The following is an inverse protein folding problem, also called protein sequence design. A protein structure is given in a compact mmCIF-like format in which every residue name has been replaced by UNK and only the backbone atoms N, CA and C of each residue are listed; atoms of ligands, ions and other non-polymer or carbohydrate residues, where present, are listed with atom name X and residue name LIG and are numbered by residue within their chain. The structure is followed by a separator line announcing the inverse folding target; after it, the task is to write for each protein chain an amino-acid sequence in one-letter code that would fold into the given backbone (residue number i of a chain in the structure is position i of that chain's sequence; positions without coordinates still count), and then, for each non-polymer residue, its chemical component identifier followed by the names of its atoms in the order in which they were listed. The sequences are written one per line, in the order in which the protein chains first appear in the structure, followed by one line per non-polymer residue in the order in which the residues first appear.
data_IF_142796138675
#
_entry.id   IF_142796138675
#
_cell.length_a   1.000
_cell.length_b   1.000
_cell.length_c   1.000
_cell.angle_alpha   90.00
_cell.angle_beta   90.00
_cell.angle_gamma   90.00
#
_symmetry.space_group_name_H-M   'P 1'
#
loop_
_entity.id
_entity.type
_entity.pdbx_description
1 polymer ?
#
# COMPACT_ATOMS: atom_id res chain seq x y z
N UNK A 1 12.58 -3.54 17.30
CA UNK A 1 12.37 -2.72 16.05
C UNK A 1 12.44 -3.87 15.01
N UNK A 2 11.43 -3.68 13.84
CA UNK A 2 11.86 -5.06 12.81
C UNK A 2 12.34 -4.29 11.68
N UNK A 3 12.65 -3.63 11.54
CA UNK A 3 13.86 -2.69 10.27
C UNK A 3 15.09 -2.93 10.46
N UNK A 4 15.11 -3.22 9.17
CA UNK A 4 16.78 -3.74 9.11
C UNK A 4 17.51 -3.06 7.67
N UNK A 5 18.31 -1.80 8.32
CA UNK A 5 18.74 -1.07 7.38
C UNK A 5 19.74 -1.58 6.50
N UNK A 6 20.10 -1.43 5.15
CA UNK A 6 20.97 -1.68 4.23
C UNK A 6 22.14 -1.33 4.82
N UNK A 7 22.86 -2.10 4.97
CA UNK A 7 24.52 -1.87 5.45
C UNK A 7 25.41 -1.29 4.54
N UNK A 8 25.53 0.11 5.13
CA UNK A 8 26.66 0.48 4.19
C UNK A 8 25.68 2.07 4.14
N UNK A 9 24.17 2.45 4.62
CA UNK A 9 23.69 3.64 4.69
C UNK A 9 23.95 3.94 3.29
N UNK A 10 23.00 5.40 3.82
CA UNK A 10 22.99 6.50 2.31
C UNK A 10 24.22 5.60 0.76
N UNK A 11 25.53 5.64 1.22
CA UNK A 11 26.23 4.85 0.15
C UNK A 11 26.02 3.45 -0.39
N UNK A 12 24.92 2.84 0.19
CA UNK A 12 24.74 1.96 -0.60
C UNK A 12 23.72 2.13 -1.14
N UNK A 13 22.52 2.75 -0.72
CA UNK A 13 21.44 3.30 -1.32
C UNK A 13 21.32 3.98 -2.75
N UNK A 14 22.99 4.76 -2.99
CA UNK A 14 23.54 5.24 -3.68
C UNK A 14 23.55 4.07 -5.32
N UNK A 15 24.46 2.91 -4.58
CA UNK A 15 24.44 1.85 -5.03
C UNK A 15 23.44 1.06 -5.62
N UNK A 16 22.02 1.21 -4.82
CA UNK A 16 20.81 0.36 -4.96
C UNK A 16 20.49 0.92 -6.17
N UNK A 17 20.09 2.31 -6.20
CA UNK A 17 19.63 3.25 -7.34
C UNK A 17 19.85 3.19 -8.59
N UNK A 18 21.34 2.83 -8.70
CA UNK A 18 21.93 2.66 -9.95
C UNK A 18 22.04 0.83 -10.23
N UNK A 19 21.30 -0.15 -9.49
CA UNK A 19 21.87 -1.31 -9.65
C UNK A 19 20.22 -1.48 -10.72
N UNK A 20 20.30 -2.54 -11.82
CA UNK A 20 19.35 -3.28 -12.45
C UNK A 20 18.00 -3.45 -11.50
N UNK A 21 17.09 -3.21 -11.91
CA UNK A 21 15.36 -3.84 -11.29
C UNK A 21 15.78 -5.59 -10.45
N UNK A 22 15.81 -5.98 -9.39
CA UNK A 22 15.95 -7.52 -8.71
C UNK A 22 14.67 -8.31 -9.76
N UNK A 23 14.94 -9.56 -10.40
CA UNK A 23 13.79 -10.42 -10.50
C UNK A 23 13.12 -9.92 -9.82
N UNK A 24 12.07 -10.68 -10.50
CA UNK A 24 10.77 -10.56 -9.21
C UNK A 24 10.65 -12.22 -8.37
N UNK A 25 11.80 -12.93 -8.83
CA UNK A 25 11.88 -14.47 -8.29
C UNK A 25 13.07 -14.30 -6.78
N UNK A 26 13.36 -13.27 -6.59
CA UNK A 26 14.21 -12.50 -6.26
C UNK A 26 13.77 -12.56 -4.56
N UNK A 27 14.91 -13.07 -3.26
CA UNK A 27 14.74 -12.91 -1.90
C UNK A 27 13.58 -13.75 -1.95
N UNK A 28 12.62 -13.70 -1.12
CA UNK A 28 11.38 -14.17 -0.39
C UNK A 28 10.44 -14.25 -2.18
N UNK A 29 10.38 -13.76 -3.52
CA UNK A 29 9.82 -13.90 -4.58
C UNK A 29 9.54 -15.42 -5.08
N UNK A 30 10.66 -15.80 -4.87
CA UNK A 30 10.52 -17.37 -5.36
C UNK A 30 9.71 -18.13 -4.42
N UNK A 31 10.01 -18.21 -3.02
CA UNK A 31 8.66 -18.69 -2.27
C UNK A 31 6.90 -18.09 -2.03
N UNK A 32 7.02 -16.93 -2.62
CA UNK A 32 5.89 -16.20 -2.93
C UNK A 32 5.55 -16.79 -4.66
N UNK A 33 6.04 -17.11 -5.20
CA UNK A 33 5.87 -17.76 -6.54
C UNK A 33 5.19 -18.82 -6.55
N UNK A 34 6.24 -20.10 -5.48
CA UNK A 34 5.77 -21.38 -5.31
C UNK A 34 4.42 -21.77 -4.40
N UNK A 35 3.73 -20.58 -3.58
CA UNK A 35 3.00 -20.47 -2.58
C UNK A 35 1.53 -20.60 -3.73
N UNK A 36 1.86 -19.33 -4.41
CA UNK A 36 1.02 -18.73 -5.66
C UNK A 36 0.41 -19.80 -6.32
N UNK A 37 1.60 -20.24 -6.91
CA UNK A 37 1.70 -21.43 -8.15
C UNK A 37 0.87 -22.86 -7.68
N UNK A 38 0.95 -23.08 -6.40
CA UNK A 38 0.41 -24.25 -5.74
C UNK A 38 -0.95 -24.13 -5.46
N UNK A 39 -1.47 -22.64 -4.64
CA UNK A 39 -2.96 -22.34 -4.68
C UNK A 39 -3.25 -22.70 -5.78
N UNK A 40 -2.84 -22.26 -6.82
CA UNK A 40 -3.66 -22.23 -8.42
C UNK A 40 -3.72 -23.88 -8.63
N UNK A 41 -2.76 -24.58 -8.77
CA UNK A 41 -2.91 -26.00 -8.42
C UNK A 41 -4.30 -26.16 -7.72
N UNK A 42 -4.24 -25.91 -6.34
CA UNK A 42 -5.03 -26.85 -5.56
C UNK A 42 -6.72 -26.52 -6.20
N UNK A 43 -6.86 -25.00 -6.32
CA UNK A 43 -7.81 -24.49 -7.02
C UNK A 43 -8.47 -25.35 -8.29
N UNK A 44 -7.36 -25.87 -8.96
CA UNK A 44 -7.91 -26.74 -10.36
C UNK A 44 -8.47 -27.79 -10.20
N UNK A 45 -7.84 -28.74 -8.93
CA UNK A 45 -8.69 -29.42 -8.00
C UNK A 45 -9.48 -30.10 -7.32
N UNK A 46 -9.73 -28.60 -6.58
CA UNK A 46 -10.31 -28.93 -5.52
C UNK A 46 -11.82 -27.45 -6.12
N UNK A 47 -12.72 -27.53 -6.64
CA UNK A 47 -13.93 -26.90 -7.06
C UNK A 47 -14.41 -26.15 -5.71
N UNK A 48 -14.36 -27.10 -4.49
CA UNK A 48 -15.54 -26.51 -3.41
C UNK A 48 -13.74 -24.93 -3.36
N UNK A 49 -12.59 -25.15 -3.25
CA UNK A 49 -11.51 -24.76 -2.78
C UNK A 49 -11.13 -23.43 -3.58
N UNK A 50 -11.94 -23.33 -5.38
CA UNK A 50 -11.78 -22.48 -5.94
C UNK A 50 -13.34 -21.63 -5.76
N UNK A 51 -14.54 -22.16 -5.15
CA UNK A 51 -15.46 -21.27 -5.18
C UNK A 51 -15.06 -21.06 -3.36
N UNK A 52 -14.33 -20.83 -2.51
CA UNK A 52 -15.07 -20.15 -0.76
C UNK A 52 -13.32 -20.04 -0.39
N UNK A 53 -12.18 -20.36 -1.17
CA UNK A 53 -11.03 -19.73 -1.40
C UNK A 53 -11.10 -18.86 -1.73
N UNK A 54 -10.49 -17.14 -1.37
CA UNK A 54 -9.91 -15.74 -1.92
C UNK A 54 -7.90 -15.98 -1.12
N UNK A 55 -7.43 -15.58 -2.14
CA UNK A 55 -6.47 -15.96 -2.49
C UNK A 55 -5.80 -14.45 -2.18
N UNK A 56 -4.82 -13.74 -1.04
CA UNK A 56 -4.56 -12.30 -1.07
C UNK A 56 -3.29 -12.25 -1.89
N UNK A 57 -3.17 -11.05 -2.50
CA UNK A 57 -1.93 -11.30 -2.84
C UNK A 57 -0.87 -10.43 -2.10
N UNK A 58 0.10 -10.98 -2.42
CA UNK A 58 1.73 -10.80 -1.35
C UNK A 58 1.55 -9.58 -0.75
N UNK A 59 1.69 -8.97 0.56
CA UNK A 59 2.28 -7.87 1.28
C UNK A 59 3.41 -7.32 0.68
N UNK A 60 3.57 -6.14 -0.69
CA UNK A 60 4.85 -5.83 -1.02
C UNK A 60 5.07 -4.12 -0.29
N UNK A 61 4.36 -3.98 0.86
CA UNK A 61 4.25 -2.43 1.52
C UNK A 61 4.26 -1.61 0.40
N UNK A 62 3.91 -0.27 1.00
CA UNK A 62 4.55 0.69 0.16
C UNK A 62 5.51 1.63 -0.63
N UNK A 63 5.60 2.06 -1.51
CA UNK A 63 6.79 2.74 -1.68
C UNK A 63 7.39 3.26 -0.40
N UNK A 64 7.02 4.58 0.17
CA UNK A 64 7.64 4.71 1.34
C UNK A 64 7.79 3.80 2.60
N UNK A 65 7.33 2.82 3.03
CA UNK A 65 7.46 1.93 3.53
C UNK A 65 8.47 1.25 3.32
N UNK A 66 8.70 0.74 1.80
CA UNK A 66 9.92 0.03 1.79
C UNK A 66 10.98 0.84 1.44
N UNK A 67 11.52 2.13 1.88
CA UNK A 67 11.96 3.29 1.35
C UNK A 67 12.93 3.22 3.29
N UNK A 68 11.93 3.44 4.09
CA UNK A 68 12.20 3.34 5.07
C UNK A 68 12.72 2.16 5.97
N UNK A 69 12.29 1.12 5.35
CA UNK A 69 12.94 -0.38 5.43
C UNK A 69 14.30 0.24 5.39
N UNK A 70 14.40 0.06 4.09
CA UNK A 70 15.96 0.04 3.26
C UNK A 70 17.21 1.65 3.86
N UNK A 71 16.53 2.37 4.04
CA UNK A 71 17.42 3.20 4.93
C UNK A 71 17.36 3.29 6.49
N UNK A 72 16.39 3.17 6.78
CA UNK A 72 16.10 3.06 8.27
C UNK A 72 15.95 4.65 8.63
N UNK A 73 16.21 4.97 10.31
CA UNK A 73 16.22 6.36 10.72
C UNK A 73 16.85 7.94 10.15
N UNK A 74 17.81 6.86 9.03
CA UNK A 74 19.00 8.02 8.71
C UNK A 74 17.56 8.09 7.14
N UNK A 75 16.83 8.36 6.80
CA UNK A 75 15.27 8.84 6.05
C UNK A 75 14.99 9.98 6.45
N UNK A 76 14.92 10.29 8.02
CA UNK A 76 13.89 11.54 8.21
C UNK A 76 14.75 12.28 8.22
N UNK A 77 16.84 12.39 7.91
CA UNK A 77 17.47 13.26 7.44
C UNK A 77 17.35 13.93 6.23
N UNK A 78 17.68 11.93 5.45
CA UNK A 78 17.83 12.32 3.84
C UNK A 78 16.64 12.52 3.64
N UNK A 79 15.35 12.72 4.14
CA UNK A 79 13.88 13.62 2.95
C UNK A 79 14.70 15.04 3.01
N UNK A 80 15.28 15.81 3.49
CA UNK A 80 15.85 16.98 3.79
C UNK A 80 17.25 17.59 3.08
N UNK A 81 18.63 16.68 3.68
CA UNK A 81 19.66 16.71 3.31
C UNK A 81 20.00 16.05 1.57
N UNK A 82 19.19 14.72 1.42
CA UNK A 82 19.29 13.98 -0.23
C UNK A 82 17.93 14.07 -0.86
N UNK A 83 16.87 14.66 -1.16
CA UNK A 83 15.23 14.98 -1.63
C UNK A 83 15.86 13.95 -2.73
N UNK A 84 16.66 14.67 -3.56
CA UNK A 84 17.12 13.77 -4.98
C UNK A 84 17.32 12.10 -4.83
N UNK A 85 18.07 11.46 -3.98
CA UNK A 85 18.43 10.11 -3.87
C UNK A 85 17.45 9.27 -3.44
N UNK A 86 16.63 9.80 -2.87
CA UNK A 86 15.30 9.62 -2.10
C UNK A 86 14.02 9.80 -2.92
N UNK A 87 14.44 10.55 -4.00
CA UNK A 87 13.49 10.26 -4.87
C UNK A 87 13.81 9.32 -6.36
N UNK A 88 14.83 8.96 -6.23
CA UNK A 88 15.60 8.17 -7.21
C UNK A 88 15.04 6.68 -6.57
N UNK A 89 15.44 6.62 -5.15
CA UNK A 89 15.00 5.53 -4.27
C UNK A 89 13.30 5.28 -4.88
N UNK A 90 12.26 6.11 -4.46
CA UNK A 90 11.35 5.71 -4.56
C UNK A 90 10.55 4.88 -5.83
N UNK A 91 11.32 6.00 -7.03
CA UNK A 91 11.02 5.83 -8.48
C UNK A 91 11.47 4.27 -8.19
N UNK A 92 12.60 3.31 -7.77
CA UNK A 92 13.37 2.28 -7.84
C UNK A 92 12.05 1.25 -7.56
N UNK A 93 11.83 1.67 -6.17
CA UNK A 93 10.98 0.79 -5.30
C UNK A 93 9.82 0.51 -5.91
N UNK A 94 9.38 1.94 -6.67
CA UNK A 94 7.95 1.82 -7.60
C UNK A 94 7.62 1.17 -8.31
N UNK A 95 8.61 1.11 -9.16
CA UNK A 95 8.66 0.50 -10.80
C UNK A 95 9.78 -1.15 -10.30
N UNK A 96 9.93 -1.23 -9.37
CA UNK A 96 10.06 -2.99 -8.43
C UNK A 96 8.52 -3.60 -8.02
N UNK A 97 7.54 -2.32 -7.56
CA UNK A 97 6.51 -3.05 -6.77
C UNK A 97 5.90 -3.49 -8.29
N UNK A 98 5.22 -2.86 -9.24
CA UNK A 98 5.27 -3.05 -10.49
C UNK A 98 5.35 -4.69 -11.04
N UNK A 99 6.86 -4.56 -11.06
CA UNK A 99 7.40 -5.68 -11.47
C UNK A 99 6.48 -7.13 -10.74
N UNK A 100 6.65 -6.78 -9.64
CA UNK A 100 6.94 -7.96 -8.72
C UNK A 100 5.29 -8.13 -8.52
N UNK A 101 3.90 -7.25 -8.73
CA UNK A 101 3.01 -7.43 -8.56
C UNK A 101 2.36 -7.84 -10.05
N UNK A 102 2.97 -7.88 -11.00
CA UNK A 102 2.25 -7.65 -12.17
C UNK A 102 2.70 -9.31 -12.25
N UNK A 103 3.90 -9.53 -11.70
CA UNK A 103 4.42 -11.06 -12.14
C UNK A 103 3.53 -12.39 -10.74
N UNK A 104 2.72 -11.38 -9.94
CA UNK A 104 2.16 -12.23 -8.92
C UNK A 104 0.79 -12.45 -9.40
N UNK A 105 0.08 -11.15 -10.26
CA UNK A 105 -0.89 -11.58 -10.56
C UNK A 105 -1.20 -12.15 -11.73
N UNK A 106 0.14 -12.50 -12.49
CA UNK A 106 0.21 -13.94 -13.58
C UNK A 106 0.40 -14.98 -12.89
N UNK A 107 0.30 -15.13 -11.98
CA UNK A 107 0.09 -16.42 -11.32
C UNK A 107 -1.16 -16.78 -10.57
N UNK A 108 -1.84 -15.50 -9.62
CA UNK A 108 -3.05 -15.42 -9.09
C UNK A 108 -3.40 -14.08 -9.32
N UNK A 109 -4.47 -14.37 -10.74
CA UNK A 109 -5.24 -13.25 -10.78
C UNK A 109 -6.03 -13.03 -9.60
N UNK A 110 -6.45 -11.70 -9.65
CA UNK A 110 -7.34 -11.22 -8.80
C UNK A 110 -9.16 -12.29 -8.77
N UNK A 111 -9.61 -12.44 -7.68
CA UNK A 111 -10.85 -13.11 -7.84
C UNK A 111 -11.33 -12.93 -6.61
N UNK A 112 -12.79 -12.28 -6.68
CA UNK A 112 -13.34 -11.33 -8.08
C UNK A 112 -12.54 -10.48 -8.54
N UNK A 113 -12.59 -10.68 -10.17
CA UNK A 113 -12.15 -9.81 -11.02
C UNK A 113 -12.58 -8.49 -10.52
N UNK A 114 -11.44 -7.11 -10.70
CA UNK A 114 -11.68 -6.20 -10.20
C UNK A 114 -11.65 -5.76 -8.63
N UNK A 115 -11.46 -6.66 -7.88
CA UNK A 115 -11.35 -6.63 -6.24
C UNK A 115 -9.86 -7.30 -6.26
N UNK A 116 -9.22 -6.92 -5.00
CA UNK A 116 -7.97 -7.06 -4.21
C UNK A 116 -8.41 -7.86 -3.34
N UNK A 117 -7.52 -8.76 -2.67
CA UNK A 117 -7.60 -9.44 -1.38
C UNK A 117 -6.34 -9.43 -0.85
N UNK A 118 -7.06 -8.84 0.25
CA UNK A 118 -5.53 -8.67 1.28
C UNK A 118 -6.08 -8.76 2.61
N UNK A 119 -5.27 -9.40 3.55
CA UNK A 119 -5.20 -9.94 4.62
C UNK A 119 -6.98 -10.19 5.29
N UNK A 120 -7.88 -11.23 4.29
CA UNK A 120 -8.73 -11.98 4.32
C UNK A 120 -10.05 -10.60 4.10
N UNK A 121 -9.15 -9.47 3.39
CA UNK A 121 -10.35 -8.37 3.33
C UNK A 121 -10.48 -8.36 1.63
N UNK A 122 -11.54 -8.18 0.79
CA UNK A 122 -11.71 -7.79 -0.29
C UNK A 122 -12.24 -6.06 -0.52
N UNK A 123 -10.98 -5.65 -1.55
CA UNK A 123 -10.72 -4.35 -1.63
C UNK A 123 -11.13 -4.34 -3.48
N UNK A 124 -11.88 -2.84 -3.57
CA UNK A 124 -12.06 -2.51 -5.05
C UNK A 124 -10.76 -2.23 -5.59
N UNK A 125 -10.61 -2.13 -6.76
CA UNK A 125 -9.22 -2.12 -7.65
C UNK A 125 -8.24 -3.65 -7.43
N UNK A 126 -7.19 -3.44 -8.27
CA UNK A 126 -5.80 -4.26 -8.44
C UNK A 126 -5.60 -4.97 -6.85
N UNK A 127 -5.12 -3.63 -5.96
CA UNK A 127 -4.24 -3.76 -4.91
C UNK A 127 -4.39 -2.75 -3.88
N UNK A 128 -3.98 -3.60 -2.93
CA UNK A 128 -4.06 -2.49 -1.58
C UNK A 128 -2.56 -2.35 -1.34
N UNK A 129 -2.35 -0.86 -1.39
CA UNK A 129 -0.98 -0.30 -0.66
C UNK A 129 -0.87 0.17 0.69
N UNK A 130 0.18 0.06 1.66
CA UNK A 130 0.93 0.58 2.84
C UNK A 130 1.32 1.51 2.85
N UNK A 131 0.60 2.44 3.69
CA UNK A 131 1.23 3.35 4.17
C UNK A 131 1.22 3.74 5.34
N UNK A 132 2.23 2.98 6.13
CA UNK A 132 2.54 3.14 7.82
C UNK A 132 3.32 3.99 8.03
N UNK A 133 4.83 4.06 7.15
CA UNK A 133 5.30 5.39 7.59
C UNK A 133 4.79 7.17 7.26
N UNK A 134 3.95 7.03 5.98
CA UNK A 134 3.18 7.92 6.22
C UNK A 134 3.06 8.82 7.53
N UNK A 135 2.88 8.27 8.68
CA UNK A 135 2.37 8.71 9.84
C UNK A 135 3.51 9.87 10.50
N UNK A 136 4.65 9.55 9.96
CA UNK A 136 5.90 10.12 10.70
C UNK A 136 6.08 11.35 10.13
N UNK A 137 5.48 11.89 8.91
CA UNK A 137 5.81 12.59 8.04
C UNK A 137 4.95 14.05 8.13
N UNK A 138 5.05 15.22 7.43
CA UNK A 138 4.38 16.33 7.63
C UNK A 138 3.69 15.96 6.37
N UNK A 139 2.49 16.59 5.79
CA UNK A 139 1.23 16.63 4.78
C UNK A 139 2.28 17.44 3.31
N UNK A 140 3.49 18.20 3.72
CA UNK A 140 3.94 18.61 2.70
C UNK A 140 5.30 17.08 2.36
N UNK A 141 5.68 16.76 2.82
CA UNK A 141 6.57 15.15 2.99
C UNK A 141 5.95 14.66 2.38
N UNK A 142 4.57 14.11 2.83
CA UNK A 142 3.42 13.24 2.65
C UNK A 142 3.06 13.50 0.60
N UNK A 143 2.83 15.03 0.08
CA UNK A 143 2.55 15.30 -0.63
C UNK A 143 3.65 15.58 -1.89
N UNK A 144 4.98 15.46 -1.41
CA UNK A 144 6.16 15.45 -1.98
C UNK A 144 6.67 14.23 -2.34
N UNK A 145 6.71 13.03 -1.63
CA UNK A 145 7.50 11.88 -1.38
C UNK A 145 6.44 10.60 -1.77
N UNK A 146 5.14 10.69 -1.01
CA UNK A 146 4.56 9.67 -0.85
C UNK A 146 3.60 9.73 -2.01
N UNK A 147 2.95 10.65 -2.24
CA UNK A 147 1.71 10.59 -2.73
C UNK A 147 1.58 10.76 -4.37
N UNK A 148 3.04 11.04 -5.26
CA UNK A 148 3.53 10.96 -6.32
C UNK A 148 2.63 9.21 -6.57
N UNK A 149 3.85 8.62 -5.96
CA UNK A 149 4.41 6.79 -6.27
C UNK A 149 3.22 6.70 -5.81
N UNK A 150 2.31 6.25 -5.07
CA UNK A 150 1.17 6.14 -4.76
C UNK A 150 0.18 6.07 -5.42
N UNK A 151 -0.09 7.13 -6.19
CA UNK A 151 -1.35 7.72 -7.37
C UNK A 151 -0.56 7.12 -8.49
N UNK A 152 0.67 6.94 -8.94
CA UNK A 152 1.09 6.26 -10.05
C UNK A 152 1.34 4.61 -10.09
N UNK A 153 1.03 3.98 -9.05
CA UNK A 153 0.43 2.60 -8.84
C UNK A 153 -0.61 2.49 -9.28
N UNK A 154 -1.76 3.08 -8.30
CA UNK A 154 -3.10 3.02 -8.43
C UNK A 154 -3.19 3.25 -10.21
N UNK A 155 -3.00 4.13 -10.13
CA UNK A 155 -3.98 4.56 -12.36
C UNK A 155 -2.47 3.04 -13.08
N UNK A 156 -1.50 3.07 -12.59
CA UNK A 156 -1.17 1.75 -13.33
C UNK A 156 -2.08 0.31 -13.29
N UNK A 157 -2.47 0.44 -12.17
CA UNK A 157 -3.28 -1.00 -12.19
C UNK A 157 -4.40 -0.97 -12.15
N UNK A 158 -5.25 0.64 -12.54
CA UNK A 158 -6.72 1.01 -12.47
C UNK A 158 -7.45 0.70 -11.21
N UNK A 159 -6.83 1.29 -10.33
CA UNK A 159 -7.11 1.72 -8.82
C UNK A 159 -6.87 0.69 -7.94
N UNK A 160 -6.63 0.78 -7.00
CA UNK A 160 -6.95 0.26 -5.49
C UNK A 160 -7.32 1.00 -4.43
N UNK A 161 -7.27 0.64 -2.92
CA UNK A 161 -7.43 0.98 -1.86
C UNK A 161 -5.68 0.91 -0.94
N UNK A 162 -5.90 1.93 -0.19
CA UNK A 162 -4.42 2.27 0.48
C UNK A 162 -5.09 2.40 2.70
N UNK A 163 -3.91 1.60 2.78
CA UNK A 163 -4.31 1.53 4.17
C UNK A 163 -3.14 2.14 5.21
N UNK A 164 -3.30 2.62 6.22
CA UNK A 164 -1.91 3.05 7.47
C UNK A 164 -3.04 2.51 8.36
N UNK A 165 -1.87 2.33 9.31
CA UNK A 165 -2.03 2.80 10.35
C UNK A 165 -1.68 3.95 11.40
N UNK A 166 -1.96 4.11 12.79
CA UNK A 166 -1.79 5.79 13.16
C UNK A 166 -2.65 6.62 13.20
N UNK A 167 -2.11 7.34 13.47
CA UNK A 167 -2.84 9.36 12.88
C UNK A 167 -2.34 9.64 11.18
N UNK A 168 -3.32 9.27 10.72
CA UNK A 168 -3.38 9.88 9.05
C UNK A 168 -4.03 11.23 9.15
N UNK A 169 -4.77 11.94 10.10
CA UNK A 169 -5.90 13.07 9.61
C UNK A 169 -5.12 14.48 9.26
N UNK A 170 -3.77 14.51 9.31
CA UNK A 170 -2.85 15.46 8.60
C UNK A 170 -2.70 15.11 7.08
N UNK A 171 -2.29 13.73 6.40
CA UNK A 171 -2.25 13.52 5.01
C UNK A 171 -3.87 13.53 4.73
N UNK A 172 -5.06 12.56 5.20
CA UNK A 172 -6.07 12.37 4.26
C UNK A 172 -6.35 13.27 3.55
N UNK A 173 -6.51 14.38 3.50
CA UNK A 173 -6.99 15.53 2.42
C UNK A 173 -5.98 15.27 1.18
N UNK A 174 -4.28 15.00 1.30
CA UNK A 174 -4.02 15.21 0.07
C UNK A 174 -3.68 13.45 -0.12
N UNK A 175 -4.30 12.93 1.01
CA UNK A 175 -4.48 10.98 0.32
C UNK A 175 -5.91 11.04 -1.10
N UNK A 176 -7.09 11.77 -0.29
CA UNK A 176 -8.44 11.62 -1.29
C UNK A 176 -8.37 11.92 -2.19
N UNK A 177 -7.45 12.87 -2.56
CA UNK A 177 -6.94 13.59 -4.06
C UNK A 177 -6.76 12.73 -5.15
N UNK A 178 -5.86 11.62 -4.89
CA UNK A 178 -5.59 10.11 -5.45
C UNK A 178 -6.62 10.20 -6.23
N UNK A 179 -6.98 10.12 -7.46
CA UNK A 179 -7.92 10.23 -9.00
C UNK A 179 -8.14 8.10 -8.79
N UNK A 180 -7.51 7.73 -8.97
CA UNK A 180 -7.33 6.30 -9.02
C UNK A 180 -7.57 5.67 -7.51
N UNK A 181 -8.01 5.93 -6.19
CA UNK A 181 -8.40 5.48 -5.18
C UNK A 181 -9.43 5.59 -4.68
N UNK A 182 -9.75 3.94 -4.79
CA UNK A 182 -11.06 3.61 -4.65
C UNK A 182 -11.21 2.94 -2.84
N UNK A 183 -10.76 3.43 -2.39
CA UNK A 183 -11.24 3.25 -0.41
C UNK A 183 -10.00 3.75 0.44
N UNK A 184 -10.04 3.76 1.50
CA UNK A 184 -8.77 3.59 2.55
C UNK A 184 -9.35 3.00 3.81
N UNK A 185 -8.24 2.47 4.43
CA UNK A 185 -8.51 1.30 5.10
C UNK A 185 -7.45 2.00 6.26
N UNK A 186 -7.97 2.32 7.51
CA UNK A 186 -7.22 2.94 8.56
C UNK A 186 -7.20 2.07 10.17
N UNK A 187 -6.18 1.58 10.72
CA UNK A 187 -6.60 0.82 12.34
C UNK A 187 -6.77 1.86 13.10
N UNK A 188 -6.33 3.23 13.46
CA UNK A 188 -6.45 3.54 15.18
C UNK A 188 -7.59 5.18 14.66
N UNK A 189 -8.80 4.32 14.81
CA UNK A 189 -9.97 5.91 14.62
C UNK A 189 -9.65 6.73 15.98
N UNK A 190 -9.42 6.28 17.07
CA UNK A 190 -9.19 7.02 18.71
C UNK A 190 -7.70 8.01 18.60
N UNK A 191 -6.86 7.67 17.81
CA UNK A 191 -5.76 9.16 17.41
C UNK A 191 -6.03 9.73 16.05
N UNK A 192 -7.21 9.85 15.29
CA UNK A 192 -7.37 10.34 14.77
C UNK A 192 -8.92 11.76 15.15
N UNK A 193 -8.92 13.05 14.53
CA UNK A 193 -9.97 14.02 14.21
C UNK A 193 -11.23 13.19 13.02
N UNK A 194 -12.12 12.33 13.56
CA UNK A 194 -12.83 11.47 12.50
C UNK A 194 -13.72 12.78 12.19
N UNK A 195 -14.41 13.50 12.67
CA UNK A 195 -14.51 14.39 11.26
C UNK A 195 -13.84 14.44 10.36
N UNK A 196 -12.52 15.26 10.87
CA UNK A 196 -12.06 15.52 9.73
C UNK A 196 -11.94 14.10 8.34
N UNK A 197 -11.85 13.30 9.44
CA UNK A 197 -11.42 12.25 8.31
C UNK A 197 -12.99 11.53 7.18
N UNK A 198 -13.64 12.13 8.03
CA UNK A 198 -14.97 11.73 7.65
C UNK A 198 -15.17 12.62 5.95
N UNK A 199 -14.97 14.22 6.67
CA UNK A 199 -15.14 15.24 5.56
C UNK A 199 -14.12 15.10 4.16
N UNK A 200 -13.17 14.22 4.59
CA UNK A 200 -11.75 13.97 3.14
C UNK A 200 -12.15 12.92 2.81
N UNK A 201 -13.29 11.64 3.41
CA UNK A 201 -13.63 10.32 2.57
C UNK A 201 -14.71 10.18 2.26
N UNK A 202 -15.34 9.72 3.69
CA UNK A 202 -17.51 9.36 2.89
C UNK A 202 -17.79 10.78 2.54
N UNK A 203 -17.61 11.63 2.79
CA UNK A 203 -18.11 12.73 2.36
C UNK A 203 -17.89 13.58 0.90
N UNK A 204 -16.85 12.93 0.90
CA UNK A 204 -16.06 12.78 -0.58
C UNK A 204 -16.33 11.51 -1.70
N UNK A 205 -17.22 10.66 -1.32
CA UNK A 205 -17.24 9.16 -2.18
C UNK A 205 -16.41 7.87 -1.90
N UNK A 206 -15.19 8.39 -1.35
CA UNK A 206 -14.31 7.36 -1.09
C UNK A 206 -14.96 6.30 0.53
N UNK A 207 -14.91 5.10 -0.06
CA UNK A 207 -15.21 4.56 0.62
C UNK A 207 -14.75 4.21 2.24
N UNK A 208 -14.56 4.07 3.67
CA UNK A 208 -13.85 3.79 4.63
C UNK A 208 -13.63 3.22 5.33
N UNK A 209 -12.74 2.19 5.59
CA UNK A 209 -13.22 1.25 6.51
C UNK A 209 -12.41 1.30 7.81
N UNK A 210 -12.38 1.17 8.69
CA UNK A 210 -11.68 2.23 10.47
C UNK A 210 -12.07 0.30 11.08
N UNK A 211 -11.41 0.39 12.17
CA UNK A 211 -11.51 -0.73 12.89
C UNK A 211 -12.52 -0.36 14.03
N UNK A 212 -13.72 -1.22 14.54
CA UNK A 212 -14.66 -0.89 15.16
C UNK A 212 -14.44 -0.13 16.39
N UNK A 213 -15.18 1.16 16.21
CA UNK A 213 -15.11 2.08 18.16
C UNK A 213 -17.25 2.88 17.76
N UNK A 214 -17.06 3.30 19.14
CA UNK A 214 -18.25 3.94 18.87
C UNK A 214 -17.87 5.44 18.35
N UNK A 215 -18.63 5.86 17.50
CA UNK A 215 -18.50 6.89 16.84
C UNK A 215 -19.34 7.44 16.31
N UNK A 216 -19.88 8.62 16.27
CA UNK A 216 -20.96 9.28 15.67
C UNK A 216 -20.54 9.44 14.22
N UNK A 217 -21.55 8.19 13.28
CA UNK A 217 -21.53 8.65 12.24
C UNK A 217 -22.59 9.27 11.48
N UNK A 218 -24.01 9.58 12.13
CA UNK A 218 -24.96 10.08 11.95
C UNK A 218 -25.36 11.52 11.01
N UNK A 219 -24.02 11.94 11.05
CA UNK A 219 -24.12 13.19 9.75
C UNK A 219 -23.50 12.46 8.25
N UNK A 220 -23.12 11.24 8.35
CA UNK A 220 -22.13 10.81 7.07
C UNK A 220 -22.80 9.96 6.09
N UNK A 221 -22.90 9.33 4.87
CA UNK A 221 -23.33 8.37 4.65
C UNK A 221 -22.68 6.85 4.75
N UNK A 222 -23.35 6.53 5.38
CA UNK A 222 -23.48 5.18 6.33
C UNK A 222 -23.45 4.13 5.66
N UNK A 223 -23.39 4.45 4.07
CA UNK A 223 -23.31 3.30 3.43
C UNK A 223 -21.74 2.94 2.79
N UNK A 224 -21.01 4.36 2.96
CA UNK A 224 -19.41 3.94 2.57
C UNK A 224 -18.88 3.77 3.65
N UNK A 225 -19.38 3.95 4.88
CA UNK A 225 -18.50 2.91 5.96
C UNK A 225 -18.79 1.75 6.14
N UNK A 226 -17.64 0.95 6.38
CA UNK A 226 -17.06 -0.42 6.31
C UNK A 226 -17.46 -1.45 5.22
N UNK A 227 -17.65 -0.29 3.69
CA UNK A 227 -17.77 -1.15 2.69
C UNK A 227 -16.83 -1.71 1.48
N UNK A 228 -17.28 -2.29 0.80
CA UNK A 228 -15.89 -2.77 -0.29
C UNK A 228 -16.67 -3.11 -1.50
#
# INVERSE_FOLDING_TARGET
PNVRPLPGGLAAIEKLVEAPLPAPTAGNGRAIAAIGQKFMALRAQYPKFARYVIIDHPDLQGPMDVCELLVGSDLFYALYDEPALIHALLAKITAQYQRAMEFWLSIVPNAPEGYASYFGELSLGKIVLRNDSAMNLSPEMYEEFIRPYDAQLLRYFGGGTVHFCGRGEHFIDAMSRIPDLHGINMSQPHLNDMGKILSCTVDRGIPLRCAKGDYDFSGHNARLLYQF
#
